data_IF_089763380627
#
_entry.id   IF_089763380627
#
_cell.length_a   1.000
_cell.length_b   1.000
_cell.length_c   1.000
_cell.angle_alpha   90.00
_cell.angle_beta   90.00
_cell.angle_gamma   90.00
#
_symmetry.space_group_name_H-M   'P 1'
#
loop_
_entity.id
_entity.type
_entity.pdbx_description
1 polymer ?
#
# COMPACT_ATOMS: atom_id res chain seq x y z
N UNK A 1 -17.26 9.35 -19.61
CA UNK A 1 -15.91 8.37 -19.17
C UNK A 1 -15.08 9.31 -18.47
N UNK A 2 -14.80 9.31 -17.34
CA UNK A 2 -14.05 10.24 -16.45
C UNK A 2 -12.73 9.72 -16.46
N UNK A 3 -11.98 10.91 -16.09
CA UNK A 3 -10.69 10.66 -16.68
C UNK A 3 -10.07 9.76 -15.87
N UNK A 4 -9.41 8.77 -16.09
CA UNK A 4 -9.02 7.64 -15.26
C UNK A 4 -7.56 8.31 -14.63
N UNK A 5 -7.87 8.77 -13.65
CA UNK A 5 -6.50 9.02 -12.63
C UNK A 5 -5.96 7.97 -12.20
N UNK A 6 -4.96 7.65 -12.13
CA UNK A 6 -3.94 6.19 -11.97
C UNK A 6 -4.06 6.34 -10.24
N UNK A 7 -3.55 7.43 -9.96
CA UNK A 7 -3.60 7.44 -8.24
C UNK A 7 -4.79 7.06 -7.68
N UNK A 8 -6.08 6.72 -8.59
CA UNK A 8 -7.23 6.63 -7.59
C UNK A 8 -7.28 5.63 -7.88
N UNK A 9 -7.09 4.70 -8.96
CA UNK A 9 -6.67 3.13 -9.63
C UNK A 9 -6.03 2.58 -8.12
N UNK A 10 -5.00 3.21 -8.26
CA UNK A 10 -3.62 2.52 -7.29
C UNK A 10 -4.28 2.57 -5.43
N UNK A 11 -4.79 3.79 -5.50
CA UNK A 11 -5.53 3.75 -4.05
C UNK A 11 -6.93 3.06 -3.64
N UNK A 12 -7.36 2.36 -4.66
CA UNK A 12 -8.29 1.50 -4.33
C UNK A 12 -8.08 -0.09 -3.94
N UNK A 13 -6.96 -0.15 -5.06
CA UNK A 13 -5.97 -1.49 -5.32
C UNK A 13 -5.37 -1.27 -3.72
N UNK A 14 -4.97 -0.65 -3.29
CA UNK A 14 -4.03 -0.59 -1.91
C UNK A 14 -4.98 -0.69 -0.80
N UNK A 15 -6.30 -0.09 -0.66
CA UNK A 15 -8.00 -0.23 0.23
C UNK A 15 -7.68 -2.20 0.09
N UNK A 16 -8.01 -2.35 -1.23
CA UNK A 16 -8.22 -3.86 -1.36
C UNK A 16 -6.88 -4.65 0.08
N UNK A 17 -5.84 -4.60 -0.93
CA UNK A 17 -4.74 -5.37 -0.39
C UNK A 17 -4.71 -5.03 1.23
N UNK A 18 -4.92 -3.93 1.87
CA UNK A 18 -5.12 -3.65 3.38
C UNK A 18 -6.00 -4.23 4.11
N UNK A 19 -6.85 -4.26 3.19
CA UNK A 19 -7.93 -5.15 3.76
C UNK A 19 -7.88 -6.77 3.97
N UNK A 20 -6.97 -7.49 2.80
CA UNK A 20 -6.78 -8.54 2.92
C UNK A 20 -5.52 -8.90 3.62
N UNK A 21 -4.61 -8.02 4.41
CA UNK A 21 -3.41 -7.89 5.32
C UNK A 21 -4.25 -7.63 7.07
N UNK A 22 -5.20 -6.93 6.80
CA UNK A 22 -6.76 -7.00 7.87
C UNK A 22 -6.76 -8.48 8.52
N UNK A 23 -7.50 -8.98 7.31
CA UNK A 23 -7.86 -9.67 7.82
C UNK A 23 -6.70 -11.33 8.26
N UNK A 24 -5.51 -11.29 7.32
CA UNK A 24 -4.38 -11.76 7.84
C UNK A 24 -3.90 -11.77 9.31
N UNK A 25 -3.81 -10.33 9.62
CA UNK A 25 -3.59 -9.96 11.18
C UNK A 25 -4.85 -10.52 12.05
N UNK A 26 -6.02 -10.82 11.56
CA UNK A 26 -7.30 -10.97 12.30
C UNK A 26 -7.27 -12.17 12.80
N UNK A 27 -6.37 -13.34 12.06
CA UNK A 27 -6.35 -14.82 11.81
C UNK A 27 -5.41 -15.25 13.03
N UNK A 28 -4.37 -14.31 12.62
CA UNK A 28 -3.16 -14.44 13.71
C UNK A 28 -3.12 -14.22 15.12
N UNK A 29 -4.37 -13.35 15.79
CA UNK A 29 -4.49 -13.00 16.38
C UNK A 29 -5.95 -14.69 17.46
N UNK A 30 -6.57 -14.44 16.35
CA UNK A 30 -7.28 -15.53 16.79
C UNK A 30 -6.60 -17.29 17.26
N UNK A 31 -5.53 -17.49 16.11
CA UNK A 31 -5.10 -19.10 16.32
C UNK A 31 -3.57 -18.69 15.70
N UNK A 32 -2.74 -19.78 15.95
CA UNK A 32 -1.71 -19.72 15.59
C UNK A 32 -1.74 -20.11 13.96
N UNK A 33 -0.84 -19.83 12.73
CA UNK A 33 -0.67 -20.11 11.81
C UNK A 33 -0.12 -20.80 11.36
N UNK A 34 -0.37 -21.37 10.49
CA UNK A 34 0.24 -22.28 9.39
C UNK A 34 1.52 -21.66 8.82
N UNK A 35 2.46 -22.56 8.49
CA UNK A 35 3.74 -21.49 7.98
C UNK A 35 3.43 -20.89 6.67
N UNK A 36 2.66 -22.09 5.52
CA UNK A 36 2.09 -21.27 4.62
C UNK A 36 1.16 -20.20 4.88
N UNK A 37 0.30 -20.02 5.97
CA UNK A 37 -0.50 -18.73 5.99
C UNK A 37 0.68 -17.72 6.86
N UNK A 38 1.10 -17.86 7.28
CA UNK A 38 2.57 -17.33 7.94
C UNK A 38 3.33 -16.45 6.67
N UNK A 39 3.84 -16.98 5.72
CA UNK A 39 3.95 -16.61 4.38
C UNK A 39 3.11 -15.96 3.73
N UNK A 40 1.79 -16.40 3.71
CA UNK A 40 1.18 -15.60 2.70
C UNK A 40 0.57 -14.46 3.73
N UNK A 41 0.74 -14.44 5.12
CA UNK A 41 0.45 -12.46 5.91
C UNK A 41 1.65 -11.96 5.55
N UNK A 42 3.04 -13.04 5.38
CA UNK A 42 4.58 -12.06 4.87
C UNK A 42 4.23 -11.38 3.27
N UNK A 43 3.89 -12.12 2.51
CA UNK A 43 3.58 -11.31 1.13
C UNK A 43 2.48 -10.48 0.94
N UNK A 44 1.07 -10.75 1.76
CA UNK A 44 0.30 -9.61 2.00
C UNK A 44 1.44 -8.48 2.57
N UNK A 45 1.91 -8.17 3.31
CA UNK A 45 2.21 -7.18 3.87
C UNK A 45 3.36 -6.33 3.24
N UNK A 46 4.02 -7.05 1.98
CA UNK A 46 5.33 -6.82 1.09
C UNK A 46 4.23 -5.77 -0.26
N UNK A 47 3.37 -6.42 -0.37
CA UNK A 47 2.27 -6.16 -1.85
C UNK A 47 1.72 -5.09 -1.25
N UNK A 48 1.50 -4.88 0.31
CA UNK A 48 0.40 -3.92 0.65
C UNK A 48 1.45 -2.78 0.98
N UNK A 49 2.47 -2.72 1.74
CA UNK A 49 3.48 -2.18 1.76
C UNK A 49 3.71 -1.00 0.22
N UNK A 50 4.13 -2.10 -0.39
CA UNK A 50 4.44 -0.97 -2.09
C UNK A 50 3.53 -0.56 -2.82
N UNK A 51 2.07 -0.91 -2.62
CA UNK A 51 1.06 -0.37 -3.17
C UNK A 51 0.53 0.96 -2.00
N UNK A 52 0.93 0.76 -0.96
CA UNK A 52 1.07 2.35 0.03
C UNK A 52 1.95 3.43 -0.33
N UNK A 53 3.17 2.77 -1.01
CA UNK A 53 3.99 3.99 -1.19
C UNK A 53 4.00 4.57 -2.33
N UNK A 54 3.88 3.67 -3.68
CA UNK A 54 3.53 3.54 -4.94
C UNK A 54 2.09 4.72 -5.13
N UNK A 55 1.07 4.37 -3.84
CA UNK A 55 0.02 5.40 -4.32
C UNK A 55 0.32 6.54 -3.82
N UNK A 56 0.83 6.67 -2.73
CA UNK A 56 1.20 8.17 -1.68
C UNK A 56 2.58 9.05 -2.82
N UNK A 57 3.22 8.25 -4.13
CA UNK A 57 4.24 8.93 -4.58
C UNK A 57 3.31 9.57 -5.80
N UNK A 58 2.28 8.60 -6.79
CA UNK A 58 1.26 8.95 -7.80
C UNK A 58 0.65 10.13 -7.40
N UNK A 59 0.17 10.23 -5.98
CA UNK A 59 -0.62 11.25 -5.60
C UNK A 59 0.16 12.57 -5.53
N UNK A 60 1.68 12.35 -4.85
CA UNK A 60 2.08 13.72 -4.62
C UNK A 60 2.60 14.13 -6.29
N UNK A 61 3.18 12.99 -7.14
CA UNK A 61 3.24 13.79 -8.48
C UNK A 61 1.74 14.41 -9.29
N UNK A 62 0.63 13.89 -8.81
CA UNK A 62 -0.17 14.45 -8.98
C UNK A 62 -0.51 15.73 -8.77
N UNK A 63 0.45 16.03 -7.62
CA UNK A 63 -0.18 17.62 -6.76
C UNK A 63 1.31 18.68 -6.93
N UNK A 64 1.88 17.83 -8.29
CA UNK A 64 3.06 18.46 -8.55
C UNK A 64 4.36 18.15 -7.85
N UNK A 65 4.36 17.41 -7.59
CA UNK A 65 5.72 17.19 -6.37
C UNK A 65 6.44 16.16 -7.60
N UNK A 66 7.94 15.91 -7.32
CA UNK A 66 8.90 15.49 -8.30
C UNK A 66 9.80 15.08 -7.34
N UNK A 67 10.79 14.20 -8.37
CA UNK A 67 12.07 13.79 -7.07
C UNK A 67 11.85 12.71 -6.08
N UNK A 68 10.34 11.89 -6.55
CA UNK A 68 10.46 10.84 -5.69
C UNK A 68 10.89 9.51 -5.76
N UNK A 69 11.58 8.43 -5.61
CA UNK A 69 12.49 7.46 -6.13
C UNK A 69 12.13 6.33 -5.44
N UNK A 70 11.82 6.54 -4.04
CA UNK A 70 11.29 5.34 -3.06
C UNK A 70 10.51 5.74 -2.24
N UNK A 71 10.01 4.39 -1.10
CA UNK A 71 9.21 4.27 -0.21
C UNK A 71 9.66 5.85 0.39
N UNK A 72 10.67 5.66 1.37
CA UNK A 72 11.42 6.70 2.44
C UNK A 72 10.89 8.16 1.75
N UNK A 73 11.85 8.34 0.27
CA UNK A 73 11.64 9.84 0.19
C UNK A 73 9.42 10.12 -0.19
N UNK A 74 9.02 9.17 -0.77
CA UNK A 74 7.54 9.24 -0.55
C UNK A 74 7.13 9.72 0.60
N UNK A 75 7.24 8.67 1.96
CA UNK A 75 6.52 9.17 2.81
C UNK A 75 7.68 10.97 3.53
N UNK A 76 8.74 11.09 3.32
CA UNK A 76 9.14 12.31 3.72
C UNK A 76 8.60 13.80 3.27
N UNK A 77 8.15 13.66 1.61
CA UNK A 77 7.63 14.30 1.13
C UNK A 77 6.63 14.47 1.60
N UNK A 78 5.50 13.68 1.86
CA UNK A 78 4.16 13.82 2.28
C UNK A 78 3.91 14.61 3.63
N UNK A 79 5.05 14.48 4.11
CA UNK A 79 5.22 14.96 5.94
C UNK A 79 5.88 16.33 5.63
N UNK A 80 6.59 17.01 4.68
CA UNK A 80 6.84 18.58 4.19
C UNK A 80 5.78 19.17 3.98
N UNK A 81 4.74 18.55 3.17
CA UNK A 81 3.84 19.60 3.03
C UNK A 81 2.04 20.07 4.03
#
# INVERSE_FOLDING_TARGET
MGKDIRWQQRFSNYKKALHQLGEAVALSKSRELSDLEKQGMIQAFEYTHELAWTTLKDFLEFKGQRDIYGSKDASRKAFQL
#
